data_IF_888088902476
#
_entry.id   IF_888088902476
#
_cell.length_a   1.000
_cell.length_b   1.000
_cell.length_c   1.000
_cell.angle_alpha   90.00
_cell.angle_beta   90.00
_cell.angle_gamma   90.00
#
_symmetry.space_group_name_H-M   'P 1'
#
loop_
_entity.id
_entity.type
_entity.pdbx_description
1 polymer ?
#
# COMPACT_ATOMS: atom_id res chain seq x y z
N UNK A 1 25.13 18.90 -13.16
CA UNK A 1 24.42 17.93 -13.68
C UNK A 1 23.19 17.34 -12.46
N UNK A 2 21.99 17.19 -13.13
CA UNK A 2 20.31 17.34 -12.12
C UNK A 2 21.34 15.73 -11.04
N UNK A 3 20.70 16.39 -9.91
CA UNK A 3 20.91 15.19 -8.68
C UNK A 3 20.20 14.24 -9.04
N UNK A 4 20.96 12.63 -9.03
CA UNK A 4 20.07 11.49 -9.21
C UNK A 4 18.73 11.49 -8.19
N UNK A 5 17.91 11.28 -8.74
CA UNK A 5 16.59 10.61 -7.63
C UNK A 5 16.78 10.08 -6.88
N UNK A 6 16.37 9.96 -5.44
CA UNK A 6 17.03 9.02 -4.60
C UNK A 6 16.13 7.55 -4.34
N UNK A 7 15.30 7.42 -5.75
CA UNK A 7 14.19 6.39 -6.13
C UNK A 7 14.76 6.00 -7.53
N UNK A 8 14.00 4.48 -7.11
CA UNK A 8 13.40 3.96 -8.58
C UNK A 8 12.24 3.31 -8.62
N UNK A 9 11.52 3.01 -10.07
CA UNK A 9 10.73 2.21 -10.27
C UNK A 9 11.16 1.14 -10.56
N UNK A 10 10.47 -0.01 -9.69
CA UNK A 10 10.87 -1.58 -9.54
C UNK A 10 9.71 -2.50 -9.24
N UNK A 11 9.97 -3.98 -9.49
CA UNK A 11 8.69 -5.11 -9.33
C UNK A 11 8.38 -4.59 -7.66
N UNK A 12 6.78 -4.30 -7.46
CA UNK A 12 6.72 -4.74 -5.85
C UNK A 12 5.05 -5.66 -5.92
N UNK A 13 5.23 -6.55 -4.76
CA UNK A 13 3.91 -7.40 -5.27
C UNK A 13 2.62 -6.94 -5.65
N UNK A 14 2.19 -5.56 -5.74
CA UNK A 14 0.87 -5.07 -6.26
C UNK A 14 1.21 -4.75 -7.51
N UNK A 15 2.62 -5.00 -8.56
CA UNK A 15 2.93 -4.93 -9.91
C UNK A 15 4.44 -4.18 -9.74
N UNK A 16 4.11 -2.95 -10.27
CA UNK A 16 5.21 -1.60 -9.89
C UNK A 16 5.25 -0.87 -8.07
N UNK A 17 6.42 -0.81 -7.69
CA UNK A 17 6.44 -0.10 -6.92
C UNK A 17 7.37 1.05 -6.99
N UNK A 18 7.69 2.33 -6.11
CA UNK A 18 8.71 3.11 -5.88
C UNK A 18 9.99 2.85 -4.47
N UNK A 19 10.95 2.75 -5.14
CA UNK A 19 12.17 1.96 -4.24
C UNK A 19 13.19 2.99 -4.03
N UNK A 20 13.63 2.92 -3.02
CA UNK A 20 14.61 3.89 -2.25
C UNK A 20 15.77 3.50 -2.61
N UNK A 21 16.83 4.09 -3.47
CA UNK A 21 18.17 4.12 -3.80
C UNK A 21 19.30 4.41 -3.40
N UNK A 22 18.52 5.38 -2.56
CA UNK A 22 19.99 6.35 -1.52
C UNK A 22 18.67 6.09 -0.08
N UNK A 23 19.32 6.29 1.20
CA UNK A 23 18.74 7.13 2.45
C UNK A 23 17.62 8.40 2.36
N UNK A 24 16.48 8.43 2.63
CA UNK A 24 15.57 9.24 2.72
C UNK A 24 15.06 9.73 4.06
N UNK A 25 15.77 11.21 4.47
CA UNK A 25 15.80 11.20 5.45
C UNK A 25 13.81 11.45 6.26
N UNK A 26 13.72 11.68 7.53
CA UNK A 26 12.29 11.79 7.52
C UNK A 26 11.92 13.47 7.84
N UNK A 27 10.56 13.79 6.95
CA UNK A 27 10.14 15.18 6.26
C UNK A 27 10.72 15.35 4.95
N UNK A 28 11.80 14.45 4.32
CA UNK A 28 12.36 14.98 3.01
C UNK A 28 11.17 14.44 1.97
N UNK A 29 11.35 15.59 1.02
CA UNK A 29 10.41 15.80 0.04
C UNK A 29 10.88 14.06 -0.63
N UNK A 30 9.90 13.41 -1.85
CA UNK A 30 10.20 12.34 -2.19
C UNK A 30 9.82 12.68 -4.06
N UNK A 31 8.50 13.02 -4.19
CA UNK A 31 7.85 13.38 -5.44
C UNK A 31 6.78 13.87 -4.88
N UNK A 32 6.37 14.67 -6.17
CA UNK A 32 4.81 15.24 -6.62
C UNK A 32 4.41 14.10 -7.29
N UNK A 33 3.27 13.83 -7.00
CA UNK A 33 1.88 13.31 -7.55
C UNK A 33 1.27 14.62 -8.39
N UNK A 34 1.78 14.24 -9.84
CA UNK A 34 0.90 14.58 -11.21
C UNK A 34 0.43 14.44 -11.95
N UNK A 35 -0.51 15.14 -12.64
CA UNK A 35 -1.65 14.84 -13.51
C UNK A 35 -2.64 15.76 -14.16
N UNK A 36 -3.79 15.67 -14.64
CA UNK A 36 -4.54 16.15 -15.42
C UNK A 36 -5.82 16.99 -13.79
N UNK A 37 -6.06 17.98 -13.67
CA UNK A 37 -6.51 18.20 -12.83
C UNK A 37 -8.14 18.88 -13.60
N UNK A 38 -8.72 17.80 -13.10
CA UNK A 38 -10.44 17.34 -13.55
C UNK A 38 -11.18 17.52 -12.36
N UNK A 39 -12.47 17.88 -12.89
CA UNK A 39 -13.56 17.86 -11.68
C UNK A 39 -14.39 16.87 -11.19
N UNK A 40 -14.66 16.62 -9.78
CA UNK A 40 -14.84 15.28 -9.22
C UNK A 40 -15.96 14.60 -9.63
N UNK A 41 -16.72 15.30 -10.63
CA UNK A 41 -17.98 14.25 -11.40
C UNK A 41 -17.09 13.69 -12.84
N UNK A 42 -15.94 14.29 -13.07
CA UNK A 42 -14.89 13.60 -13.97
C UNK A 42 -14.56 12.30 -13.47
N UNK A 43 -14.07 12.80 -12.09
CA UNK A 43 -13.09 11.67 -11.58
C UNK A 43 -14.26 10.57 -11.15
N UNK A 44 -15.51 10.50 -10.82
CA UNK A 44 -16.20 9.61 -10.79
C UNK A 44 -16.78 8.72 -12.40
N UNK A 45 -16.93 9.45 -12.95
CA UNK A 45 -16.95 8.57 -14.22
C UNK A 45 -15.86 7.79 -14.75
N UNK A 46 -14.30 8.13 -14.57
CA UNK A 46 -13.56 7.80 -14.80
C UNK A 46 -12.89 6.77 -13.94
N UNK A 47 -13.16 6.79 -12.03
CA UNK A 47 -13.09 5.55 -11.12
C UNK A 47 -14.24 4.44 -11.97
N UNK A 48 -15.40 4.71 -12.41
CA UNK A 48 -16.60 4.21 -12.45
C UNK A 48 -15.88 3.08 -13.63
N UNK A 49 -15.06 3.78 -14.72
CA UNK A 49 -14.51 2.85 -15.88
C UNK A 49 -13.05 2.25 -15.25
N UNK A 50 -12.76 2.03 -14.59
CA UNK A 50 -11.94 1.34 -13.64
C UNK A 50 -10.55 2.19 -13.35
N UNK A 51 -10.38 3.15 -13.79
CA UNK A 51 -9.35 4.24 -12.81
C UNK A 51 -8.64 4.29 -11.98
N UNK A 52 -7.44 4.21 -11.40
CA UNK A 52 -7.33 3.87 -10.15
C UNK A 52 -6.28 4.86 -9.33
N UNK A 53 -6.26 5.78 -10.47
CA UNK A 53 -4.92 6.76 -9.99
C UNK A 53 -5.17 8.45 -9.86
N UNK A 54 -6.20 8.28 -9.21
CA UNK A 54 -7.23 9.70 -9.00
C UNK A 54 -6.66 10.03 -7.11
N UNK A 55 -6.63 11.36 -7.26
CA UNK A 55 -6.48 11.93 -6.04
C UNK A 55 -7.20 12.79 -5.93
N UNK A 56 -8.14 13.00 -4.77
CA UNK A 56 -9.02 14.26 -4.58
C UNK A 56 -8.31 15.30 -4.01
N UNK A 57 -8.47 16.26 -4.63
CA UNK A 57 -7.72 17.64 -3.75
C UNK A 57 -8.48 18.31 -3.08
N UNK A 58 -9.86 18.20 -2.95
CA UNK A 58 -10.67 18.96 -2.27
C UNK A 58 -11.91 18.75 -3.13
N UNK A 59 -13.10 19.45 -2.42
CA UNK A 59 -14.36 18.86 -2.71
C UNK A 59 -14.99 19.13 -4.04
N UNK A 60 -13.71 19.68 -4.91
CA UNK A 60 -14.47 19.93 -6.40
C UNK A 60 -13.27 19.83 -7.30
N UNK A 61 -11.81 18.87 -6.91
CA UNK A 61 -10.92 19.20 -7.63
C UNK A 61 -10.11 17.90 -7.90
N UNK A 62 -9.92 16.74 -8.49
CA UNK A 62 -9.05 15.99 -8.21
C UNK A 62 -8.08 15.72 -9.55
N UNK A 63 -7.24 15.15 -8.82
CA UNK A 63 -5.56 14.42 -9.95
C UNK A 63 -6.31 13.53 -10.30
N UNK A 64 -6.49 13.18 -12.09
CA UNK A 64 -5.82 12.16 -13.24
C UNK A 64 -4.91 11.86 -13.00
N UNK A 65 -3.90 11.07 -11.94
CA UNK A 65 -2.69 10.84 -12.17
C UNK A 65 -2.31 9.27 -13.19
N UNK A 66 -3.07 9.45 -14.11
CA UNK A 66 -3.07 7.86 -15.23
C UNK A 66 -1.59 8.25 -16.12
N UNK A 67 -1.00 9.46 -16.47
CA UNK A 67 0.24 9.75 -16.94
C UNK A 67 1.36 9.04 -16.62
N UNK A 68 2.35 8.18 -16.97
CA UNK A 68 3.41 7.58 -16.69
C UNK A 68 4.45 8.46 -16.11
N UNK A 69 4.57 10.07 -16.80
CA UNK A 69 5.14 11.09 -16.31
C UNK A 69 4.69 11.10 -14.74
N UNK A 70 3.84 10.54 -14.18
CA UNK A 70 2.93 10.87 -12.86
C UNK A 70 4.24 9.74 -12.15
N UNK A 71 5.56 9.79 -11.66
CA UNK A 71 6.23 9.01 -10.83
C UNK A 71 5.52 8.55 -9.45
N UNK A 72 4.81 9.48 -8.99
CA UNK A 72 3.79 9.59 -7.46
C UNK A 72 2.95 8.22 -7.80
N UNK A 73 2.35 7.87 -8.68
CA UNK A 73 1.42 6.52 -9.03
C UNK A 73 2.02 5.30 -8.93
N UNK A 74 3.16 5.26 -8.52
CA UNK A 74 4.12 3.75 -8.28
C UNK A 74 4.35 3.87 -6.75
N UNK A 75 3.88 4.88 -6.30
CA UNK A 75 3.61 4.72 -4.76
C UNK A 75 2.56 3.76 -4.02
N UNK A 76 3.06 2.54 -3.41
CA UNK A 76 2.08 1.73 -3.35
C UNK A 76 1.42 2.41 -1.83
N UNK A 77 -0.10 1.68 -1.47
CA UNK A 77 -0.76 1.62 -0.07
C UNK A 77 0.30 0.95 0.40
N UNK A 78 -0.07 1.18 1.71
CA UNK A 78 1.09 0.19 3.23
C UNK A 78 -0.28 0.97 4.42
N UNK A 79 -0.80 -0.13 5.11
CA UNK A 79 -1.51 0.18 6.28
C UNK A 79 -0.09 0.16 7.43
N UNK A 80 1.05 0.19 6.81
CA UNK A 80 2.03 0.94 7.81
C UNK A 80 3.06 1.32 7.22
N UNK A 81 2.62 2.21 6.85
CA UNK A 81 3.44 3.69 5.51
C UNK A 81 5.19 3.90 6.02
N UNK A 82 5.61 4.31 5.27
CA UNK A 82 7.04 5.30 5.01
C UNK A 82 6.67 6.48 4.72
N UNK A 83 5.65 7.00 4.05
CA UNK A 83 5.46 8.28 3.65
C UNK A 83 3.92 8.28 3.74
N UNK A 84 3.79 9.70 3.60
CA UNK A 84 2.41 10.30 3.68
C UNK A 84 2.52 11.27 2.36
N UNK A 85 1.01 11.28 2.26
CA UNK A 85 0.70 12.38 0.82
C UNK A 85 0.61 13.70 1.68
N UNK A 86 0.72 15.03 1.29
CA UNK A 86 0.75 16.27 1.91
C UNK A 86 0.32 17.26 0.52
N UNK A 87 -0.72 18.26 0.92
CA UNK A 87 -1.12 19.44 0.35
C UNK A 87 0.10 20.00 -0.08
N UNK A 88 0.76 20.95 -0.68
CA UNK A 88 1.43 22.20 -0.40
C UNK A 88 1.69 23.11 -1.70
N UNK A 89 1.01 24.01 -1.68
CA UNK A 89 1.75 25.27 -2.37
C UNK A 89 0.34 24.61 -3.76
N UNK A 90 -0.67 24.45 -4.00
CA UNK A 90 -1.86 23.92 -5.19
C UNK A 90 -0.95 22.42 -5.27
N UNK A 91 0.15 22.05 -4.62
CA UNK A 91 0.50 20.00 -5.31
C UNK A 91 0.20 19.47 -4.52
N UNK A 92 -0.30 18.24 -4.80
CA UNK A 92 0.37 17.11 -4.00
C UNK A 92 1.99 16.32 -4.20
N UNK A 93 1.82 16.02 -2.78
CA UNK A 93 3.62 15.71 -2.93
C UNK A 93 3.23 14.71 -1.94
N UNK A 94 4.28 13.53 -2.00
CA UNK A 94 4.53 12.69 -1.27
C UNK A 94 5.90 13.09 -0.47
N UNK A 95 5.85 12.81 0.96
CA UNK A 95 7.51 13.02 1.91
C UNK A 95 7.09 12.01 3.13
N UNK A 96 8.32 11.90 3.64
CA UNK A 96 8.90 10.57 4.13
C UNK A 96 8.05 11.38 5.70
N UNK A 97 7.61 10.56 6.46
CA UNK A 97 7.18 10.22 7.65
C UNK A 97 8.01 9.92 8.75
N UNK A 98 8.98 8.84 8.11
CA UNK A 98 10.92 8.16 9.53
C UNK A 98 11.71 7.94 8.15
N UNK A 99 12.79 7.84 8.58
CA UNK A 99 13.68 7.54 7.84
C UNK A 99 13.73 6.47 6.65
N UNK A 100 13.80 6.37 5.66
CA UNK A 100 13.48 5.35 4.63
C UNK A 100 14.81 4.59 3.88
N UNK A 101 15.25 3.64 4.32
CA UNK A 101 16.55 2.82 3.92
C UNK A 101 16.76 2.30 2.33
N UNK A 102 17.75 2.60 1.73
CA UNK A 102 18.30 2.25 0.33
C UNK A 102 17.01 0.95 -0.06
N UNK A 103 16.38 0.66 -0.63
CA UNK A 103 16.20 -0.90 -0.92
C UNK A 103 14.72 -1.08 -0.28
N UNK A 104 14.29 -0.11 0.45
CA UNK A 104 13.09 -0.02 1.06
C UNK A 104 11.67 0.63 -0.04
N UNK A 105 10.59 -0.03 -0.42
CA UNK A 105 9.65 0.49 -1.04
C UNK A 105 9.42 1.92 -0.40
N UNK A 106 8.89 3.00 -0.83
CA UNK A 106 7.91 3.86 -0.41
C UNK A 106 6.71 3.70 -0.37
N UNK A 107 5.93 4.13 0.74
CA UNK A 107 4.48 3.44 0.68
C UNK A 107 3.99 4.58 1.56
N UNK A 108 2.62 4.65 0.78
CA UNK A 108 1.77 5.75 1.92
C UNK A 108 0.04 5.22 1.96
N UNK A 109 -0.03 6.09 2.80
CA UNK A 109 -1.75 5.59 3.11
C UNK A 109 -2.73 6.24 2.15
N UNK A 110 -3.40 5.30 1.35
CA UNK A 110 -4.43 5.65 0.19
C UNK A 110 -5.60 6.59 0.56
N UNK A 111 -5.55 6.33 2.15
CA UNK A 111 -6.71 7.16 2.94
C UNK A 111 -7.80 5.88 2.97
N UNK A 112 -9.21 6.11 3.75
CA UNK A 112 -9.80 5.17 4.39
C UNK A 112 -10.58 4.98 3.38
N UNK A 113 -11.65 5.89 2.18
CA UNK A 113 -12.51 5.65 1.07
C UNK A 113 -11.90 4.81 0.25
N UNK A 114 -10.82 4.71 -0.29
CA UNK A 114 -9.73 4.03 -1.42
C UNK A 114 -9.86 2.94 -0.42
N UNK A 115 -9.46 2.62 0.85
CA UNK A 115 -8.87 1.24 1.32
C UNK A 115 -10.11 0.62 1.60
N UNK A 116 -11.41 1.13 1.86
CA UNK A 116 -12.65 0.11 1.57
C UNK A 116 -13.05 -0.53 0.61
N UNK A 117 -13.54 1.02 -0.31
CA UNK A 117 -13.98 0.79 -1.67
C UNK A 117 -12.98 -0.34 -2.80
N UNK A 118 -11.75 -0.07 -2.51
CA UNK A 118 -11.14 -0.47 -3.42
C UNK A 118 -10.18 -1.41 -2.80
N UNK A 119 -9.52 -1.34 -2.01
CA UNK A 119 -8.31 -2.25 -1.39
C UNK A 119 -9.23 -3.46 -0.77
N UNK A 120 -9.96 -3.13 0.18
CA UNK A 120 -10.80 -4.20 0.76
C UNK A 120 -11.45 -5.46 -0.08
N UNK A 121 -11.92 -4.90 -0.70
CA UNK A 121 -12.94 -6.03 -1.59
C UNK A 121 -11.62 -7.54 -2.08
N UNK A 122 -10.54 -6.39 -2.34
CA UNK A 122 -9.39 -7.26 -3.07
C UNK A 122 -8.59 -8.04 -1.95
N UNK A 123 -8.41 -7.55 -0.96
CA UNK A 123 -7.56 -7.71 0.25
C UNK A 123 -6.42 -6.88 0.16
N UNK A 124 -6.18 -6.66 1.39
CA UNK A 124 -4.46 -5.33 0.82
C UNK A 124 -3.45 -6.43 1.22
N UNK A 125 -2.29 -6.27 0.25
CA UNK A 125 -0.98 -6.98 -0.10
C UNK A 125 -0.16 -6.31 0.70
N UNK A 126 -0.23 -4.83 1.23
CA UNK A 126 0.90 -4.34 2.18
C UNK A 126 1.83 -5.86 3.34
N UNK A 127 3.01 -5.36 3.98
CA UNK A 127 3.54 -6.11 4.58
C UNK A 127 2.90 -6.30 5.82
N UNK A 128 2.00 -5.68 6.57
CA UNK A 128 1.57 -5.68 7.62
C UNK A 128 0.28 -6.29 7.46
N UNK A 129 -0.22 -6.16 6.80
CA UNK A 129 -1.66 -7.07 6.20
C UNK A 129 -1.49 -8.56 5.80
N UNK A 130 -0.13 -8.87 4.99
CA UNK A 130 0.25 -9.83 5.02
C UNK A 130 1.12 -11.17 6.31
N UNK A 131 1.72 -10.37 7.09
CA UNK A 131 2.33 -10.76 8.38
C UNK A 131 0.90 -10.97 9.15
N UNK A 132 -0.07 -10.56 9.29
CA UNK A 132 -1.12 -10.92 9.66
C UNK A 132 -1.79 -11.72 9.74
N UNK A 133 -2.09 -12.31 8.04
CA UNK A 133 -2.78 -13.42 7.45
C UNK A 133 -1.58 -14.47 7.83
N UNK A 134 -0.45 -14.13 7.51
CA UNK A 134 0.67 -15.31 7.66
C UNK A 134 0.32 -15.96 9.18
N UNK A 135 0.55 -14.70 10.40
CA UNK A 135 0.24 -15.53 11.67
C UNK A 135 -0.94 -16.44 11.80
N UNK A 136 -2.08 -15.62 11.25
CA UNK A 136 -3.61 -16.38 11.94
C UNK A 136 -3.40 -17.82 10.56
N UNK A 137 -2.71 -17.61 9.79
CA UNK A 137 -3.17 -19.42 8.94
C UNK A 137 -2.11 -20.10 10.23
N UNK A 138 -0.61 -19.61 10.67
CA UNK A 138 0.01 -20.62 11.22
C UNK A 138 -0.81 -21.01 12.56
N UNK A 139 -1.60 -19.81 13.19
CA UNK A 139 -2.36 -20.39 14.75
C UNK A 139 -3.35 -21.29 14.06
N UNK A 140 -3.89 -21.27 13.25
CA UNK A 140 -5.22 -22.26 12.55
C UNK A 140 -4.47 -23.75 12.27
N UNK A 141 -3.33 -23.86 11.76
CA UNK A 141 -2.87 -24.75 11.77
C UNK A 141 -1.65 -25.62 13.01
N UNK A 142 -1.61 -24.92 14.38
CA UNK A 142 -1.08 -24.87 15.41
C UNK A 142 -2.76 -25.78 16.05
N UNK A 143 -3.72 -25.08 15.98
CA UNK A 143 -4.95 -25.38 16.35
C UNK A 143 -5.50 -26.96 15.80
N UNK A 144 -5.42 -27.06 14.68
CA UNK A 144 -5.72 -28.34 13.96
C UNK A 144 -4.75 -29.18 14.24
N UNK A 145 -3.74 -29.25 14.33
CA UNK A 145 -2.64 -30.24 14.75
C UNK A 145 -3.25 -30.55 16.19
N UNK A 146 -2.86 -29.65 16.93
CA UNK A 146 -3.57 -29.70 18.58
C UNK A 146 -4.41 -30.79 18.60
N UNK A 147 -5.84 -30.04 18.49
CA UNK A 147 -6.68 -31.42 17.85
C UNK A 147 -6.55 -32.36 17.53
N UNK A 148 -5.95 -32.83 16.41
CA UNK A 148 -5.58 -34.16 15.75
C UNK A 148 -4.94 -34.92 16.67
N UNK A 149 -3.96 -34.62 17.33
CA UNK A 149 -3.24 -34.85 18.66
C UNK A 149 -3.94 -35.59 19.71
N UNK A 150 -5.02 -34.52 20.08
CA UNK A 150 -5.62 -34.81 21.40
C UNK A 150 -6.42 -36.04 21.19
N UNK A 151 -7.03 -36.13 19.84
CA UNK A 151 -8.30 -37.29 19.10
C UNK A 151 -7.82 -38.47 19.48
N UNK A 152 -6.16 -38.49 18.41
CA UNK A 152 -5.46 -40.04 18.38
C UNK A 152 -5.31 -40.36 20.30
N UNK A 153 -4.60 -39.72 21.09
CA UNK A 153 -4.48 -39.75 22.35
C UNK A 153 -5.49 -40.11 22.73
N UNK A 154 -6.87 -40.10 22.85
CA UNK A 154 -8.20 -40.53 23.12
C UNK A 154 -8.63 -41.30 22.66
N UNK A 155 -8.13 -41.96 21.49
CA UNK A 155 -8.46 -42.99 20.57
C UNK A 155 -7.44 -44.53 21.21
N UNK A 156 -6.32 -43.98 21.50
CA UNK A 156 -5.18 -45.20 22.24
C UNK A 156 -5.77 -45.38 23.50
N UNK A 157 -6.31 -44.28 24.71
CA UNK A 157 -6.68 -44.31 26.12
C UNK A 157 -7.79 -45.71 25.84
N UNK A 158 -9.21 -45.04 24.51
CA UNK A 158 -9.84 -45.79 25.10
C UNK A 158 -9.79 -47.33 24.31
N UNK A 159 -8.75 -47.15 23.49
CA UNK A 159 -8.09 -49.08 23.47
C UNK A 159 -7.99 -49.78 24.48
N UNK A 160 -7.59 -49.33 25.94
CA UNK A 160 -6.58 -50.22 26.77
C UNK A 160 -7.56 -50.53 27.60
N UNK A 161 -8.83 -50.09 27.34
CA UNK A 161 -10.15 -50.73 28.90
C UNK A 161 -10.85 -52.01 27.79
#
# INVERSE_FOLDING_TARGET
>A
MPAKKPFRIGRSRTGLGLFATKEIPKWAFIVEYKGRRISNDEAERLEARGNRYLYEINSRWTIDGTTRRNIGRYANHSCRPNAESARRNGKVILRAIKKIKPGEEITYDYGRDYYLNVITPRGCKCDKCRQRRNAARRDREAAKSASARRRRLARQNGKAR
#
